data_IF_631734567149
#
_entry.id   IF_631734567149
#
_cell.length_a   1.000
_cell.length_b   1.000
_cell.length_c   1.000
_cell.angle_alpha   90.00
_cell.angle_beta   90.00
_cell.angle_gamma   90.00
#
_symmetry.space_group_name_H-M   'P 1'
#
loop_
_entity.id
_entity.type
_entity.pdbx_description
1 polymer ?
#
# COMPACT_ATOMS: atom_id res chain seq x y z
N UNK A 1 24.93 19.87 14.51
CA UNK A 1 24.54 21.17 14.39
C UNK A 1 24.83 21.81 13.56
N UNK A 2 24.98 21.58 12.43
CA UNK A 2 26.06 23.08 11.84
C UNK A 2 25.17 22.74 10.14
N UNK A 3 24.04 22.72 10.11
CA UNK A 3 23.61 22.93 8.82
C UNK A 3 21.82 23.65 8.32
N UNK A 4 21.76 24.77 9.43
CA UNK A 4 20.29 25.54 9.87
C UNK A 4 20.81 26.81 10.13
N UNK A 5 21.05 28.03 8.44
CA UNK A 5 21.10 29.26 8.70
C UNK A 5 19.96 29.89 8.66
N UNK A 6 19.49 30.31 9.85
CA UNK A 6 18.15 31.37 10.09
C UNK A 6 17.99 32.63 9.27
N UNK A 7 19.17 33.24 8.01
CA UNK A 7 19.26 34.27 7.66
C UNK A 7 18.95 33.63 5.99
N UNK A 8 18.47 32.11 5.53
CA UNK A 8 19.01 31.82 4.58
C UNK A 8 17.91 30.47 3.82
N UNK A 9 17.11 30.57 3.24
CA UNK A 9 16.14 29.80 2.83
C UNK A 9 16.71 28.20 2.12
N UNK A 10 17.15 27.74 2.46
CA UNK A 10 17.58 26.14 1.81
C UNK A 10 16.31 25.72 0.42
N UNK A 11 16.66 25.03 -0.76
CA UNK A 11 15.99 24.90 -1.34
C UNK A 11 16.15 23.03 -1.11
N UNK A 12 15.75 22.54 -0.86
CA UNK A 12 15.94 20.61 -0.60
C UNK A 12 15.00 20.35 -1.76
N UNK A 13 15.61 19.82 -2.54
CA UNK A 13 15.02 18.98 -3.71
C UNK A 13 14.68 17.88 -2.91
N UNK A 14 13.70 17.06 -2.80
CA UNK A 14 12.41 15.86 -2.45
C UNK A 14 14.00 14.89 -2.98
N UNK A 15 14.43 13.97 -2.39
CA UNK A 15 15.51 12.90 -2.64
C UNK A 15 14.95 12.03 -2.98
N UNK A 16 13.53 11.55 -2.68
CA UNK A 16 12.83 10.74 -3.36
C UNK A 16 11.40 11.27 -4.14
N UNK A 17 11.41 10.88 -5.60
CA UNK A 17 10.49 11.02 -6.58
C UNK A 17 9.07 10.94 -5.59
N UNK A 18 7.59 11.59 -5.77
CA UNK A 18 6.49 11.00 -5.43
C UNK A 18 6.17 10.31 -5.58
N UNK A 19 6.20 9.36 -4.48
CA UNK A 19 5.90 7.80 -4.45
C UNK A 19 5.24 6.67 -3.17
N UNK A 20 4.20 7.68 -2.45
CA UNK A 20 3.47 6.41 -1.57
C UNK A 20 4.32 6.89 -0.12
N UNK A 21 3.53 7.81 0.99
CA UNK A 21 4.22 8.80 2.48
C UNK A 21 3.39 7.28 3.12
N UNK A 22 3.17 6.04 2.93
CA UNK A 22 2.40 5.47 3.92
C UNK A 22 3.00 4.53 4.22
N UNK A 23 2.75 3.86 5.52
CA UNK A 23 3.23 2.76 6.21
C UNK A 23 2.68 1.73 6.64
N UNK A 24 2.40 0.63 6.11
CA UNK A 24 1.19 -0.32 6.92
C UNK A 24 2.72 -1.33 8.02
N UNK A 25 1.93 -1.34 9.05
CA UNK A 25 2.58 -2.16 10.26
C UNK A 25 1.51 -3.70 10.54
N UNK A 26 1.48 -4.85 10.95
CA UNK A 26 0.79 -5.76 11.48
C UNK A 26 1.54 -6.26 12.78
N UNK A 27 0.66 -6.79 13.72
CA UNK A 27 1.35 -7.22 15.29
C UNK A 27 0.30 -8.24 15.50
N UNK A 28 1.23 -9.35 16.47
CA UNK A 28 0.41 -10.25 17.10
C UNK A 28 0.91 -10.40 18.42
N UNK A 29 0.25 -10.78 19.14
CA UNK A 29 0.57 -11.44 20.94
C UNK A 29 -0.12 -12.48 20.87
N UNK A 30 0.69 -13.17 22.34
CA UNK A 30 0.70 -14.82 22.77
C UNK A 30 -0.81 -14.87 22.92
N UNK A 31 -1.63 -14.11 23.95
CA UNK A 31 -2.83 -14.30 24.04
C UNK A 31 -4.00 -13.93 22.66
N UNK A 32 -3.40 -13.73 21.56
CA UNK A 32 -4.00 -14.10 20.07
C UNK A 32 -4.60 -12.53 19.86
N UNK A 33 -4.50 -11.45 20.58
CA UNK A 33 -4.51 -9.79 19.92
C UNK A 33 -4.07 -10.16 18.48
N UNK A 34 -4.63 -9.45 17.45
CA UNK A 34 -3.72 -8.74 16.34
C UNK A 34 -4.57 -7.40 15.75
N UNK A 35 -3.29 -6.77 15.52
CA UNK A 35 -3.53 -5.25 14.76
C UNK A 35 -2.71 -5.42 13.78
N UNK A 36 -4.26 -4.47 12.47
CA UNK A 36 -3.94 -4.03 11.22
C UNK A 36 -3.96 -2.91 11.22
N UNK A 37 -2.86 -1.83 11.10
CA UNK A 37 -2.42 -0.55 11.29
C UNK A 37 -2.15 -0.38 9.97
N UNK A 38 -2.09 1.25 9.20
CA UNK A 38 -1.68 2.21 8.24
C UNK A 38 -1.80 3.49 8.60
N UNK A 39 -0.76 3.92 8.25
CA UNK A 39 -0.44 5.52 8.83
C UNK A 39 -0.37 6.13 7.23
N UNK A 40 -0.34 7.32 6.89
CA UNK A 40 0.42 8.14 5.86
C UNK A 40 -0.37 9.86 6.06
N UNK A 41 0.65 10.13 5.24
CA UNK A 41 0.45 11.42 4.79
C UNK A 41 0.03 11.66 3.63
N UNK A 42 -0.60 10.69 2.91
CA UNK A 42 -1.08 10.38 1.48
C UNK A 42 0.05 11.04 0.73
N UNK A 43 0.60 11.91 0.11
CA UNK A 43 1.50 11.91 -0.65
C UNK A 43 2.92 12.16 -0.40
N UNK A 44 3.70 11.20 -0.06
CA UNK A 44 5.38 11.46 0.82
C UNK A 44 5.23 12.02 2.10
N UNK A 45 5.89 13.44 1.92
CA UNK A 45 5.87 14.33 3.12
C UNK A 45 4.70 14.48 3.52
N UNK A 46 3.61 14.35 3.09
CA UNK A 46 2.35 15.48 2.63
C UNK A 46 2.39 16.64 2.22
N UNK A 47 1.65 17.91 2.63
CA UNK A 47 1.73 19.36 2.41
C UNK A 47 2.85 19.71 2.18
N UNK A 48 3.83 19.13 2.72
CA UNK A 48 5.16 20.00 2.87
C UNK A 48 5.47 21.58 3.94
N UNK A 49 4.24 21.53 4.41
CA UNK A 49 3.86 21.84 6.07
C UNK A 49 4.35 21.19 7.05
N UNK A 50 4.87 22.04 7.56
CA UNK A 50 5.91 21.44 9.15
C UNK A 50 4.99 22.50 10.17
N UNK A 51 4.51 22.13 11.80
CA UNK A 51 3.54 23.08 12.56
C UNK A 51 4.64 23.44 13.42
N UNK A 52 5.11 24.35 12.33
CA UNK A 52 6.23 25.37 13.65
C UNK A 52 7.71 24.78 13.49
N UNK A 53 8.15 24.53 14.52
CA UNK A 53 9.46 23.66 15.06
C UNK A 53 9.21 22.74 15.28
N UNK A 54 8.29 21.88 15.03
CA UNK A 54 7.69 20.85 16.10
C UNK A 54 8.18 19.39 15.29
N UNK A 55 8.51 19.48 14.49
CA UNK A 55 8.65 18.50 13.11
C UNK A 55 7.74 17.55 12.81
N UNK A 56 6.46 17.83 13.19
CA UNK A 56 5.07 17.46 12.85
C UNK A 56 5.00 18.29 11.32
N UNK A 57 5.11 17.06 10.43
CA UNK A 57 4.53 17.26 8.79
C UNK A 57 2.96 17.03 8.71
N UNK A 58 2.23 18.11 8.07
CA UNK A 58 0.90 18.01 7.79
C UNK A 58 0.24 17.50 6.64
N UNK A 59 -0.18 16.57 6.72
CA UNK A 59 -0.67 15.71 5.97
C UNK A 59 -1.22 16.31 4.63
N UNK A 60 -1.71 16.13 3.38
CA UNK A 60 -2.28 16.33 2.45
C UNK A 60 -2.98 15.67 2.24
N UNK A 61 -4.44 14.93 2.52
CA UNK A 61 -5.23 13.97 2.36
C UNK A 61 -6.39 14.85 1.60
N UNK A 62 -6.59 15.98 1.95
CA UNK A 62 -7.58 17.00 1.55
C UNK A 62 -7.21 16.51 0.12
N UNK A 63 -6.43 16.86 -0.98
CA UNK A 63 -6.25 16.71 -2.30
C UNK A 63 -6.86 15.65 -2.43
N UNK A 64 -7.51 14.57 -2.23
CA UNK A 64 -8.10 13.35 -2.78
C UNK A 64 -9.81 14.13 -2.92
N UNK A 65 -10.57 15.15 -2.24
CA UNK A 65 -11.92 15.70 -2.15
C UNK A 65 -11.95 15.93 -3.64
N UNK A 66 -12.81 15.76 -4.34
CA UNK A 66 -13.43 16.22 -5.38
C UNK A 66 -14.10 17.83 -5.46
N UNK A 67 -13.60 18.43 -6.68
CA UNK A 67 -14.36 20.05 -6.71
C UNK A 67 -15.62 19.97 -7.55
N UNK A 68 -16.18 18.87 -7.95
CA UNK A 68 -17.44 18.70 -8.15
C UNK A 68 -18.45 18.79 -7.47
N UNK A 69 -19.06 19.81 -6.99
CA UNK A 69 -20.39 19.66 -5.58
C UNK A 69 -21.38 18.54 -6.22
N UNK A 70 -21.61 17.88 -7.16
CA UNK A 70 -22.36 16.68 -7.54
C UNK A 70 -21.72 15.71 -6.85
N UNK A 71 -20.09 15.71 -6.93
CA UNK A 71 -20.15 14.35 -7.09
C UNK A 71 -19.69 13.60 -5.33
N UNK A 72 -19.94 12.35 -5.09
CA UNK A 72 -20.20 12.01 -3.52
C UNK A 72 -19.26 11.98 -2.82
N UNK A 73 -17.54 12.04 -3.28
CA UNK A 73 -17.03 12.77 -2.69
C UNK A 73 -16.29 14.32 -2.95
N UNK A 74 -17.18 15.37 -3.02
CA UNK A 74 -16.99 16.55 -2.95
C UNK A 74 -16.37 17.16 -1.67
N UNK A 75 -15.52 18.55 -1.61
CA UNK A 75 -15.18 19.01 -0.04
C UNK A 75 -16.24 20.05 0.46
N UNK A 76 -16.21 19.45 1.43
CA UNK A 76 -17.48 20.21 2.26
C UNK A 76 -16.60 20.34 4.13
N UNK A 77 -16.96 21.18 4.35
CA UNK A 77 -16.53 21.14 5.81
C UNK A 77 -17.01 20.34 6.50
N UNK A 78 -15.57 19.73 7.31
CA UNK A 78 -15.87 18.88 8.62
C UNK A 78 -15.99 17.40 8.08
N UNK A 79 -16.25 17.33 6.94
CA UNK A 79 -16.19 16.49 5.77
C UNK A 79 -14.61 15.39 5.82
N UNK A 80 -14.78 13.86 5.84
CA UNK A 80 -13.38 13.29 5.57
C UNK A 80 -13.68 12.81 4.31
N UNK A 81 -12.33 12.89 3.33
CA UNK A 81 -12.46 12.79 1.95
C UNK A 81 -12.47 11.07 2.09
N UNK A 82 -13.01 10.18 0.73
CA UNK A 82 -12.57 9.03 0.56
C UNK A 82 -11.08 8.72 0.67
N UNK A 83 -11.36 7.83 1.05
CA UNK A 83 -9.67 7.72 1.92
C UNK A 83 -9.15 5.87 1.19
N UNK A 84 -7.44 6.34 0.75
CA UNK A 84 -7.27 4.92 0.09
C UNK A 84 -6.91 4.14 0.75
N UNK A 85 -6.30 4.51 2.48
CA UNK A 85 -5.96 3.30 3.64
C UNK A 85 -7.06 2.34 3.85
N UNK A 86 -5.85 1.27 3.25
CA UNK A 86 -7.39 0.13 4.00
C UNK A 86 -6.65 -0.87 4.72
N UNK A 87 -6.39 -0.98 6.17
CA UNK A 87 -5.74 -2.29 6.92
C UNK A 87 -6.94 -3.28 6.61
N UNK A 88 -6.15 -4.95 6.54
CA UNK A 88 -7.20 -5.78 6.14
C UNK A 88 -7.27 -6.49 7.40
N UNK A 89 -8.78 -7.36 8.07
CA UNK A 89 -8.05 -8.57 9.05
C UNK A 89 -8.97 -9.58 8.07
N UNK A 90 -8.62 -10.88 8.22
CA UNK A 90 -9.39 -12.10 8.21
C UNK A 90 -9.71 -12.68 9.74
N UNK A 91 -11.12 -12.99 9.59
CA UNK A 91 -11.92 -13.86 10.45
C UNK A 91 -12.09 -15.09 9.90
N UNK A 92 -12.16 -15.71 10.94
CA UNK A 92 -12.46 -17.31 11.02
C UNK A 92 -13.20 -17.99 12.33
N UNK A 93 -14.36 -17.71 12.20
CA UNK A 93 -15.84 -18.23 13.45
C UNK A 93 -15.85 -17.16 14.37
N UNK A 94 -15.53 -16.01 13.73
CA UNK A 94 -15.13 -14.34 14.65
C UNK A 94 -13.98 -14.23 15.30
N UNK A 95 -13.16 -15.27 15.17
CA UNK A 95 -11.54 -15.08 15.97
C UNK A 95 -10.65 -14.41 14.34
N UNK A 96 -9.55 -13.85 15.40
CA UNK A 96 -8.58 -13.41 14.14
C UNK A 96 -7.96 -14.48 13.65
N UNK A 97 -7.53 -14.51 12.49
CA UNK A 97 -6.68 -15.17 11.98
C UNK A 97 -5.31 -14.89 11.18
N UNK A 98 -5.84 -13.47 10.43
CA UNK A 98 -4.90 -12.73 9.35
C UNK A 98 -4.66 -11.48 9.94
N UNK A 99 -3.68 -11.18 10.23
CA UNK A 99 -4.02 -9.46 9.82
C UNK A 99 -2.60 -9.05 8.65
N UNK A 100 -3.14 -8.29 7.90
CA UNK A 100 -2.42 -7.88 6.73
C UNK A 100 -2.82 -6.45 6.21
N UNK A 101 -1.62 -6.03 4.79
CA UNK A 101 -1.81 -4.55 4.55
C UNK A 101 -1.12 -4.50 3.59
N UNK A 102 -1.22 -3.81 2.32
CA UNK A 102 -0.50 -3.10 1.42
C UNK A 102 -0.46 -1.48 1.67
N UNK A 103 0.81 -1.28 1.11
CA UNK A 103 1.45 0.28 0.62
C UNK A 103 1.18 0.43 -0.41
N UNK A 104 0.36 1.57 -1.12
CA UNK A 104 0.27 1.80 -2.77
C UNK A 104 -0.88 2.78 -3.21
N UNK A 105 -1.21 3.63 -2.53
CA UNK A 105 -2.48 4.25 -3.03
C UNK A 105 -3.40 3.71 -3.45
N UNK A 106 -4.09 4.16 -4.49
CA UNK A 106 -5.31 3.32 -5.40
C UNK A 106 -4.91 1.96 -5.88
N UNK A 107 -3.78 1.48 -6.28
CA UNK A 107 -3.41 0.04 -5.82
C UNK A 107 -3.30 -0.65 -4.63
N UNK A 108 -4.02 -0.20 -3.73
CA UNK A 108 -3.63 -0.89 -2.67
C UNK A 108 -5.05 -1.84 -2.51
N UNK A 109 -6.48 -1.74 -3.16
CA UNK A 109 -7.10 -2.56 -3.44
C UNK A 109 -6.47 -3.70 -3.95
N UNK A 110 -6.23 -3.58 -4.97
CA UNK A 110 -6.00 -4.69 -6.03
C UNK A 110 -4.78 -5.69 -5.76
N UNK A 111 -4.13 -5.05 -4.55
CA UNK A 111 -2.75 -5.64 -3.82
C UNK A 111 -3.28 -6.92 -2.79
N UNK A 112 -4.63 -5.56 -2.06
CA UNK A 112 -5.42 -6.77 -1.01
C UNK A 112 -6.00 -7.90 -1.68
N UNK A 113 -6.64 -7.87 -2.99
CA UNK A 113 -7.32 -9.27 -3.00
C UNK A 113 -6.59 -9.61 -3.96
N UNK A 114 -5.04 -10.20 -4.50
CA UNK A 114 -4.10 -10.62 -4.37
C UNK A 114 -3.65 -11.31 -3.55
N UNK A 115 -2.99 -10.53 -2.09
CA UNK A 115 -2.81 -11.14 -0.84
C UNK A 115 -3.80 -12.39 -0.72
N UNK A 116 -5.24 -11.83 -0.37
CA UNK A 116 -6.54 -12.52 -0.21
C UNK A 116 -6.53 -13.84 -1.17
N UNK A 117 -6.24 -13.86 -2.39
CA UNK A 117 -6.58 -15.22 -3.26
C UNK A 117 -5.39 -16.01 -2.99
N UNK A 118 -4.02 -15.48 -2.81
CA UNK A 118 -3.07 -16.02 -2.94
C UNK A 118 -3.01 -16.93 -1.57
N UNK A 119 -3.48 -16.35 -0.18
CA UNK A 119 -3.73 -17.07 1.16
C UNK A 119 -4.97 -18.00 1.05
N UNK A 120 -5.79 -17.38 0.87
CA UNK A 120 -7.10 -18.41 1.18
C UNK A 120 -7.17 -19.69 -0.34
N UNK A 121 -7.57 -18.95 -1.53
CA UNK A 121 -7.62 -19.72 -3.00
C UNK A 121 -6.34 -20.71 -3.19
N UNK A 122 -5.76 -20.21 -3.18
CA UNK A 122 -4.01 -20.66 -3.09
C UNK A 122 -3.46 -21.52 -2.17
N UNK A 123 -3.72 -21.31 -0.74
CA UNK A 123 -2.96 -21.95 0.36
C UNK A 123 -1.73 -21.62 0.51
N UNK A 124 -1.24 -20.72 -0.42
CA UNK A 124 0.22 -20.35 0.71
C UNK A 124 0.43 -20.04 1.80
N UNK A 125 2.22 -19.97 2.18
CA UNK A 125 2.18 -19.44 3.22
C UNK A 125 2.39 -17.58 3.38
N UNK A 126 2.30 -17.00 4.33
CA UNK A 126 2.27 -15.60 4.24
C UNK A 126 3.88 -14.93 3.60
N UNK A 127 4.73 -15.44 3.69
CA UNK A 127 6.02 -14.78 2.70
C UNK A 127 5.86 -15.14 1.36
N UNK A 128 5.42 -16.79 1.46
CA UNK A 128 5.35 -17.13 -0.34
C UNK A 128 3.97 -15.87 -1.06
N UNK A 129 3.08 -15.76 -0.14
CA UNK A 129 1.82 -14.63 -0.81
C UNK A 129 2.13 -13.25 -1.13
N UNK A 130 3.29 -13.17 -0.01
CA UNK A 130 3.99 -11.57 -0.21
C UNK A 130 4.82 -11.16 -1.33
N UNK A 131 5.63 -12.72 -1.73
CA UNK A 131 6.58 -12.58 -2.62
C UNK A 131 6.23 -12.69 -4.15
N UNK A 132 4.85 -13.05 -4.27
CA UNK A 132 4.16 -13.88 -5.67
C UNK A 132 4.24 -12.95 -6.50
N UNK A 133 4.77 -12.76 -7.68
CA UNK A 133 4.91 -11.82 -8.62
C UNK A 133 3.35 -11.10 -9.15
N UNK A 134 3.52 -9.56 -8.65
CA UNK A 134 2.12 -8.95 -8.80
C UNK A 134 1.39 -7.84 -10.18
N UNK A 135 0.20 -7.84 -10.61
CA UNK A 135 -0.23 -6.59 -10.95
C UNK A 135 -0.93 -5.62 -10.76
N UNK A 136 -0.89 -4.65 -11.16
CA UNK A 136 -1.29 -3.55 -11.03
C UNK A 136 -2.04 -2.77 -12.32
N UNK A 137 -3.18 -2.21 -12.57
CA UNK A 137 -3.86 -1.15 -13.01
C UNK A 137 -3.39 -0.01 -12.92
N UNK A 138 -2.59 0.72 -13.38
CA UNK A 138 -2.21 1.98 -13.03
C UNK A 138 -3.75 3.33 -12.80
N UNK A 139 -3.95 3.92 -12.05
CA UNK A 139 -4.35 4.54 -11.61
C UNK A 139 -4.15 6.18 -11.21
N UNK A 140 -4.59 7.32 -11.89
CA UNK A 140 -3.72 8.76 -11.11
C UNK A 140 -4.91 9.10 -10.29
N UNK A 141 -5.73 8.52 -9.70
CA UNK A 141 -6.88 9.05 -8.92
C UNK A 141 -8.07 8.65 -8.93
N UNK A 142 -9.03 8.43 -8.12
CA UNK A 142 -10.49 8.59 -8.35
C UNK A 142 -11.13 9.32 -9.52
N UNK A 143 -11.89 8.35 -10.83
CA UNK A 143 -12.43 9.12 -11.46
C UNK A 143 -12.04 9.34 -12.82
N UNK A 144 -10.27 9.03 -12.71
CA UNK A 144 -9.72 9.54 -13.89
C UNK A 144 -9.78 8.02 -14.73
N UNK A 145 -9.52 8.47 -15.94
CA UNK A 145 -8.94 6.46 -17.08
C UNK A 145 -7.89 5.98 -16.45
N UNK A 146 -8.05 4.76 -16.35
CA UNK A 146 -7.44 4.12 -16.12
C UNK A 146 -6.54 3.65 -16.83
N UNK A 147 -4.44 3.60 -16.83
CA UNK A 147 -3.81 3.57 -16.92
C UNK A 147 -3.59 1.79 -17.70
N UNK A 148 -2.20 1.16 -18.15
CA UNK A 148 -1.77 -0.32 -18.09
C UNK A 148 -2.16 -1.24 -17.54
N UNK A 149 -2.12 -1.87 -17.91
CA UNK A 149 -2.18 -3.06 -16.49
C UNK A 149 -0.29 -3.39 -16.33
N UNK A 150 -0.10 -3.32 -15.36
CA UNK A 150 1.77 -3.22 -15.23
C UNK A 150 1.56 -4.61 -14.31
N UNK A 151 3.08 -5.67 -14.65
CA UNK A 151 2.71 -6.60 -13.84
C UNK A 151 4.15 -7.14 -13.71
N UNK A 152 4.66 -7.63 -13.21
CA UNK A 152 6.16 -7.97 -13.33
C UNK A 152 6.85 -8.63 -13.55
N UNK A 153 7.81 -8.90 -14.09
CA UNK A 153 8.36 -9.63 -15.61
C UNK A 153 8.65 -11.14 -14.74
N UNK A 154 9.29 -11.49 -13.55
CA UNK A 154 9.79 -12.70 -12.86
C UNK A 154 8.42 -13.74 -13.29
N UNK A 155 8.82 -14.84 -13.58
CA UNK A 155 8.20 -15.71 -13.76
C UNK A 155 6.68 -15.35 -14.64
N UNK A 156 6.07 -14.17 -15.35
CA UNK A 156 5.09 -13.91 -16.23
C UNK A 156 5.23 -14.82 -17.42
N UNK A 157 3.95 -15.39 -17.73
CA UNK A 157 3.71 -16.58 -18.59
C UNK A 157 3.25 -15.59 -19.87
N UNK A 158 4.46 -15.41 -21.03
CA UNK A 158 4.03 -14.56 -21.87
C UNK A 158 3.02 -14.90 -22.48
N UNK A 159 2.22 -16.03 -22.73
CA UNK A 159 1.03 -16.84 -23.04
C UNK A 159 -0.69 -16.03 -22.88
N UNK A 160 -0.35 -15.38 -21.14
CA UNK A 160 -1.18 -14.77 -20.29
C UNK A 160 -1.24 -13.35 -21.10
N UNK A 161 0.17 -12.52 -21.09
CA UNK A 161 0.42 -11.51 -21.71
C UNK A 161 -0.23 -11.06 -23.11
N UNK A 162 -0.30 -12.30 -23.86
CA UNK A 162 -0.26 -12.24 -25.16
C UNK A 162 -1.95 -12.23 -25.12
N UNK A 163 -2.67 -12.97 -24.37
CA UNK A 163 -3.88 -13.55 -24.11
C UNK A 163 -4.72 -11.82 -23.59
N UNK A 164 -3.98 -11.12 -22.61
CA UNK A 164 -4.36 -10.21 -22.47
C UNK A 164 -4.34 -8.77 -23.44
N UNK A 165 -3.18 -9.37 -24.41
CA UNK A 165 -3.30 -7.85 -25.52
C UNK A 165 -4.22 -8.10 -26.73
N UNK A 166 -4.68 -9.62 -26.65
CA UNK A 166 -5.77 -9.82 -27.47
C UNK A 166 -7.13 -9.54 -27.36
N UNK A 167 -7.56 -9.06 -25.70
CA UNK A 167 -8.55 -8.77 -25.29
C UNK A 167 -8.74 -7.44 -25.02
N UNK A 168 -7.46 -6.30 -25.51
CA UNK A 168 -7.56 -5.34 -25.80
C UNK A 168 -7.13 -3.97 -24.33
N UNK A 169 -6.24 -5.19 -23.52
CA UNK A 169 -5.32 -4.59 -22.17
C UNK A 169 -4.59 -4.39 -22.85
N UNK A 170 -4.07 -2.64 -22.50
CA UNK A 170 -2.23 -2.31 -22.16
C UNK A 170 -1.93 -3.15 -21.25
N UNK A 171 -0.88 -3.79 -21.69
CA UNK A 171 0.26 -4.53 -20.89
C UNK A 171 1.53 -3.95 -20.76
N UNK A 172 1.99 -3.66 -19.90
CA UNK A 172 3.46 -3.12 -19.30
C UNK A 172 4.12 -4.11 -18.28
N UNK A 173 4.99 -4.23 -18.51
CA UNK A 173 5.91 -5.46 -18.30
C UNK A 173 6.70 -4.49 -17.24
N UNK A 174 7.32 -4.55 -16.31
CA UNK A 174 8.07 -4.01 -14.91
C UNK A 174 9.15 -4.75 -14.69
N UNK A 175 10.02 -3.84 -13.88
CA UNK A 175 11.10 -4.97 -13.23
C UNK A 175 10.76 -5.75 -11.96
N UNK A 176 11.35 -6.62 -11.87
CA UNK A 176 10.56 -8.23 -10.54
C UNK A 176 10.95 -6.82 -9.64
N UNK A 177 9.95 -7.04 -8.43
CA UNK A 177 10.24 -6.51 -6.73
C UNK A 177 10.11 -4.93 -7.23
N UNK A 178 9.65 -4.35 -8.12
CA UNK A 178 9.84 -2.81 -8.20
C UNK A 178 8.57 -2.21 -6.71
N UNK A 179 8.99 -1.32 -6.67
CA UNK A 179 8.00 0.13 -5.75
C UNK A 179 6.74 0.27 -6.58
N UNK A 180 6.53 -0.22 -7.52
CA UNK A 180 5.23 0.15 -8.54
C UNK A 180 4.47 -0.82 -7.67
N UNK A 181 4.47 -1.94 -7.34
CA UNK A 181 3.21 -2.65 -7.19
C UNK A 181 3.03 -2.83 -5.61
N UNK A 182 3.19 -1.88 -4.98
CA UNK A 182 3.55 -1.35 -3.22
C UNK A 182 4.22 -2.11 -2.34
N UNK A 183 4.16 -2.03 -1.20
CA UNK A 183 4.56 -3.17 -0.04
C UNK A 183 3.65 -3.69 0.47
N UNK A 184 3.57 -4.88 1.05
CA UNK A 184 2.92 -5.47 1.62
C UNK A 184 3.13 -6.49 2.71
N UNK A 185 2.54 -6.50 4.24
CA UNK A 185 2.64 -7.34 5.31
C UNK A 185 2.06 -8.26 6.03
N UNK A 186 2.77 -9.20 6.38
CA UNK A 186 0.92 -10.23 7.07
C UNK A 186 2.00 -11.04 8.14
N UNK A 187 0.53 -11.05 9.00
CA UNK A 187 0.69 -11.97 10.18
C UNK A 187 -0.64 -12.97 9.80
N UNK A 188 -0.03 -14.25 10.34
CA UNK A 188 -1.35 -15.28 9.98
C UNK A 188 -1.03 -16.15 11.87
N UNK A 189 -1.97 -16.12 12.54
CA UNK A 189 -2.27 -16.98 13.14
C UNK A 189 -2.80 -18.53 12.96
N UNK A 190 -1.75 -19.29 13.17
CA UNK A 190 -2.49 -20.77 13.05
C UNK A 190 -2.85 -21.66 14.24
N UNK A 191 -3.52 -22.86 14.05
CA UNK A 191 -4.41 -23.29 14.81
C UNK A 191 -3.81 -23.88 15.75
N UNK A 192 -2.54 -24.10 16.09
CA UNK A 192 -2.07 -24.52 17.44
C UNK A 192 -1.51 -23.19 18.27
N UNK A 193 -1.82 -21.84 17.80
CA UNK A 193 -1.80 -20.65 18.14
C UNK A 193 -0.26 -20.51 18.15
N UNK A 194 0.49 -20.68 17.05
CA UNK A 194 1.82 -20.44 16.58
C UNK A 194 1.58 -18.95 15.50
N UNK A 195 2.82 -18.31 14.88
CA UNK A 195 2.36 -17.55 14.30
C UNK A 195 3.50 -17.07 13.22
N UNK A 196 3.06 -17.14 11.61
CA UNK A 196 3.75 -17.21 10.31
C UNK A 196 3.67 -15.34 10.23
N UNK A 197 4.97 -14.89 9.44
CA UNK A 197 4.78 -13.76 9.21
C UNK A 197 5.45 -13.57 8.00
N UNK A 198 4.98 -12.48 6.88
CA UNK A 198 5.48 -12.68 6.06
C UNK A 198 6.14 -11.22 5.47
N UNK A 199 6.89 -10.42 5.17
CA UNK A 199 7.70 -9.39 4.73
C UNK A 199 8.06 -9.12 2.89
N UNK A 200 7.85 -8.11 2.75
CA UNK A 200 7.98 -7.42 1.44
C UNK A 200 9.30 -7.78 0.94
N UNK A 201 10.12 -8.09 0.04
CA UNK A 201 10.82 -7.84 -0.40
C UNK A 201 11.47 -6.74 -1.11
N UNK A 202 10.10 -5.86 -1.93
CA UNK A 202 10.55 -5.21 -2.89
C UNK A 202 10.51 -3.27 -1.82
N UNK A 203 10.89 -3.37 -0.51
CA UNK A 203 11.09 -2.51 0.93
C UNK A 203 12.24 -3.14 1.13
N UNK A 204 12.83 -2.40 2.16
CA UNK A 204 13.51 -2.32 3.30
C UNK A 204 12.49 -2.89 4.61
N UNK A 205 11.74 -4.23 4.97
CA UNK A 205 10.99 -4.58 5.65
C UNK A 205 11.47 -5.81 6.25
N UNK A 206 10.58 -6.25 7.46
CA UNK A 206 10.88 -7.32 8.19
C UNK A 206 9.62 -7.76 8.73
N UNK A 207 9.75 -9.44 9.02
CA UNK A 207 9.13 -9.92 10.05
C UNK A 207 9.72 -10.67 10.82
N UNK A 208 9.84 -10.11 11.98
CA UNK A 208 10.25 -11.16 13.47
C UNK A 208 8.98 -11.64 14.48
N UNK A 209 9.55 -12.54 15.32
CA UNK A 209 8.83 -13.51 15.95
C UNK A 209 9.60 -13.51 17.01
N UNK A 210 8.66 -13.97 18.66
CA UNK A 210 9.62 -14.25 19.58
C UNK A 210 9.36 -15.45 20.25
#
# INVERSE_FOLDING_TARGET
>A
ASRLSPEQAHRYEPTNRPGGGTVYLCAADADGMMVSLIESNYMGFGSGVMGGSTGIMLQNRGAYFSLDSTHPNALAPGSRTLHTLMPGMILRDGVAEVAFGAMGGDGQPQTMVQLVQGLVDDGLDPQAVVDRPRFVVETEGAGLPLGPVRIESDDVNTATVEALHARGHEVALVEPKTPVMGWAQMIRRRPEGSYEGGADPRADSLAAGL
#
